data_IF_828365009021
#
_entry.id   IF_828365009021
#
_cell.length_a   1.000
_cell.length_b   1.000
_cell.length_c   1.000
_cell.angle_alpha   90.00
_cell.angle_beta   90.00
_cell.angle_gamma   90.00
#
_symmetry.space_group_name_H-M   'P 1'
#
loop_
_entity.id
_entity.type
_entity.pdbx_description
1 polymer ?
#
# COMPACT_ATOMS: atom_id res chain seq x y z
N UNK A 1 6.18 -41.58 24.96
CA UNK A 1 4.97 -40.92 25.84
C UNK A 1 4.89 -39.50 26.10
N UNK A 2 4.39 -38.83 25.18
CA UNK A 2 3.18 -38.57 25.85
C UNK A 2 3.12 -36.69 26.68
N UNK A 3 2.46 -35.85 26.27
CA UNK A 3 1.18 -35.53 25.15
C UNK A 3 1.27 -33.80 25.06
N UNK A 4 0.65 -33.76 24.01
CA UNK A 4 0.38 -32.86 23.22
C UNK A 4 -0.98 -31.76 24.06
N UNK A 5 -0.09 -30.57 24.22
CA UNK A 5 -1.03 -29.34 24.37
C UNK A 5 -2.25 -28.63 23.59
N UNK A 6 -3.41 -29.04 23.01
CA UNK A 6 -4.05 -28.50 22.40
C UNK A 6 -4.93 -28.08 23.06
N UNK A 7 -4.55 -26.39 22.88
CA UNK A 7 -5.28 -25.00 22.95
C UNK A 7 -6.47 -24.58 21.92
N UNK A 8 -7.63 -25.34 21.95
CA UNK A 8 -8.49 -24.79 21.34
C UNK A 8 -9.33 -23.56 21.70
N UNK A 9 -9.72 -22.22 21.27
CA UNK A 9 -10.49 -21.47 21.86
C UNK A 9 -10.93 -20.90 20.61
N UNK A 10 -12.49 -21.64 20.28
CA UNK A 10 -13.44 -21.15 19.30
C UNK A 10 -14.63 -20.11 20.08
N UNK A 11 -15.00 -19.15 19.22
CA UNK A 11 -16.34 -18.37 19.05
C UNK A 11 -16.44 -17.16 18.59
N UNK A 12 -17.03 -17.03 17.49
CA UNK A 12 -17.30 -16.21 16.41
C UNK A 12 -18.73 -17.03 15.64
N UNK A 13 -19.49 -16.48 16.44
CA UNK A 13 -20.60 -16.77 15.90
C UNK A 13 -21.54 -15.65 15.06
N UNK A 14 -21.88 -16.16 13.85
CA UNK A 14 -22.38 -15.69 12.97
C UNK A 14 -23.88 -15.83 12.64
N UNK A 15 -25.07 -15.46 12.11
CA UNK A 15 -26.50 -15.69 12.55
C UNK A 15 -26.94 -15.71 11.20
N UNK A 16 -27.49 -16.45 10.86
CA UNK A 16 -28.34 -17.21 9.93
C UNK A 16 -29.15 -16.40 8.64
N UNK A 17 -28.80 -16.84 7.41
CA UNK A 17 -30.45 -16.55 6.90
C UNK A 17 -31.29 -17.94 6.35
N UNK A 18 -32.13 -18.29 6.32
CA UNK A 18 -32.90 -19.68 6.51
C UNK A 18 -33.16 -19.82 4.65
N UNK A 19 -32.96 -21.36 4.61
CA UNK A 19 -34.16 -22.06 3.56
C UNK A 19 -34.41 -23.26 3.85
N UNK A 20 -35.91 -23.63 4.41
CA UNK A 20 -36.23 -24.69 4.77
C UNK A 20 -36.35 -26.10 3.81
N UNK A 21 -36.19 -27.10 4.25
CA UNK A 21 -35.87 -28.40 3.66
C UNK A 21 -35.87 -29.62 4.61
N UNK A 22 -36.96 -30.36 4.96
CA UNK A 22 -37.24 -31.33 5.82
C UNK A 22 -36.02 -32.06 6.06
N UNK A 23 -35.95 -32.90 6.82
CA UNK A 23 -35.89 -34.29 7.59
C UNK A 23 -34.78 -34.69 8.51
N UNK A 24 -35.14 -34.87 9.28
CA UNK A 24 -34.52 -35.63 11.24
C UNK A 24 -33.46 -36.73 11.01
N UNK A 25 -32.46 -37.03 10.37
CA UNK A 25 -31.91 -38.10 10.80
C UNK A 25 -30.59 -37.66 12.12
N UNK A 26 -30.67 -38.12 12.92
CA UNK A 26 -30.31 -38.55 14.26
C UNK A 26 -28.98 -38.19 14.10
N UNK A 27 -27.29 -37.86 14.57
CA UNK A 27 -26.20 -38.20 15.24
C UNK A 27 -25.03 -38.47 14.15
N UNK A 28 -25.01 -37.52 13.53
CA UNK A 28 -23.53 -37.28 12.32
C UNK A 28 -23.23 -35.75 12.30
N UNK A 29 -22.65 -35.20 12.82
CA UNK A 29 -22.32 -33.70 12.77
C UNK A 29 -20.81 -34.00 11.68
N UNK A 30 -21.17 -33.36 10.51
CA UNK A 30 -20.99 -33.76 9.37
C UNK A 30 -18.72 -33.27 9.73
N UNK A 31 -18.16 -34.55 10.35
CA UNK A 31 -16.63 -34.22 10.42
C UNK A 31 -16.23 -33.18 9.17
N UNK A 32 -17.12 -33.29 7.99
CA UNK A 32 -16.39 -32.48 6.36
C UNK A 32 -16.75 -31.29 6.63
N UNK A 33 -17.86 -30.90 7.52
CA UNK A 33 -17.91 -29.35 7.10
C UNK A 33 -17.05 -28.52 7.93
N UNK A 34 -16.64 -29.02 8.98
CA UNK A 34 -15.55 -28.35 10.25
C UNK A 34 -14.08 -28.31 9.48
N UNK A 35 -13.55 -30.06 8.64
CA UNK A 35 -12.70 -30.00 8.28
C UNK A 35 -12.54 -28.86 7.18
N UNK A 36 -13.64 -28.74 6.04
CA UNK A 36 -13.68 -27.98 4.95
C UNK A 36 -13.63 -26.55 5.62
N UNK A 37 -14.35 -25.93 6.67
CA UNK A 37 -14.24 -24.80 7.34
C UNK A 37 -12.72 -24.06 7.67
N UNK A 38 -11.99 -25.32 8.13
CA UNK A 38 -10.36 -25.32 8.78
C UNK A 38 -9.66 -25.17 7.69
N UNK A 39 -9.82 -25.63 6.29
CA UNK A 39 -9.09 -25.59 5.42
C UNK A 39 -9.44 -23.88 4.51
N UNK A 40 -10.67 -23.62 4.77
CA UNK A 40 -11.26 -22.79 3.83
C UNK A 40 -10.45 -21.10 4.67
N UNK A 41 -10.72 -21.19 6.27
CA UNK A 41 -9.92 -20.25 7.16
C UNK A 41 -8.26 -20.16 6.77
N UNK A 42 -7.80 -21.57 6.85
CA UNK A 42 -6.47 -21.32 6.61
C UNK A 42 -6.17 -21.03 4.94
N UNK A 43 -7.28 -21.13 3.65
CA UNK A 43 -6.56 -20.20 2.86
C UNK A 43 -6.80 -19.25 3.13
N UNK A 44 -7.83 -18.48 3.09
CA UNK A 44 -8.19 -17.05 4.13
C UNK A 44 -6.97 -16.06 4.31
N UNK A 45 -6.45 -17.14 5.62
CA UNK A 45 -5.62 -16.34 6.04
C UNK A 45 -4.11 -16.93 5.16
N UNK A 46 -3.77 -17.57 4.58
CA UNK A 46 -2.61 -17.71 3.73
C UNK A 46 -2.59 -16.23 2.80
N UNK A 47 -3.58 -16.09 1.79
CA UNK A 47 -3.88 -14.90 1.33
C UNK A 47 -4.08 -14.22 2.05
N UNK A 48 -4.00 -13.62 3.07
CA UNK A 48 -4.04 -12.29 4.08
C UNK A 48 -2.27 -12.06 4.14
N UNK A 49 -1.67 -13.14 4.51
CA UNK A 49 -0.70 -13.48 4.79
C UNK A 49 0.47 -12.80 3.40
N UNK A 50 0.20 -13.45 2.55
CA UNK A 50 0.62 -12.79 1.00
C UNK A 50 0.63 -11.36 0.89
N UNK A 51 -0.60 -10.92 1.11
CA UNK A 51 -1.20 -9.36 1.06
C UNK A 51 -0.06 -8.45 1.93
N UNK A 52 0.52 -9.33 2.97
CA UNK A 52 1.33 -8.38 3.86
C UNK A 52 2.41 -8.30 3.18
N UNK A 53 3.09 -9.31 2.63
CA UNK A 53 4.27 -9.96 2.01
C UNK A 53 4.83 -8.73 1.10
N UNK A 54 3.69 -8.65 0.46
CA UNK A 54 3.36 -7.86 -1.09
C UNK A 54 3.28 -6.20 -0.84
N UNK A 55 3.10 -5.98 0.81
CA UNK A 55 2.81 -4.53 0.81
C UNK A 55 3.88 -4.27 1.33
N UNK A 56 4.79 -5.14 2.23
CA UNK A 56 6.15 -5.06 2.78
C UNK A 56 7.06 -4.77 1.40
N UNK A 57 6.67 -5.38 0.53
CA UNK A 57 7.63 -5.54 -0.88
C UNK A 57 7.62 -3.73 -1.52
N UNK A 58 6.76 -3.32 -1.25
CA UNK A 58 6.45 -2.19 -1.92
C UNK A 58 6.69 -1.18 -0.87
N UNK A 59 6.94 -0.80 -0.06
CA UNK A 59 7.25 0.67 1.25
C UNK A 59 8.88 -0.26 2.05
N UNK A 60 9.55 1.49 0.91
CA UNK A 60 11.17 1.19 1.64
C UNK A 60 11.39 1.26 2.90
N UNK A 61 10.40 1.38 3.80
CA UNK A 61 10.32 1.19 4.94
C UNK A 61 10.62 0.10 5.71
N UNK A 62 9.78 -0.58 5.01
CA UNK A 62 9.55 -2.08 5.71
C UNK A 62 10.40 -2.88 5.20
N UNK A 63 10.76 -3.99 5.88
CA UNK A 63 11.36 -4.97 5.95
C UNK A 63 10.85 -6.61 6.56
N UNK A 64 11.13 -7.35 6.10
CA UNK A 64 10.75 -9.08 6.81
C UNK A 64 9.90 -9.49 8.16
N UNK A 65 10.96 -8.39 9.21
CA UNK A 65 10.37 -8.41 10.29
C UNK A 65 9.58 -7.43 10.88
N UNK A 66 9.00 -6.37 9.97
CA UNK A 66 8.13 -5.41 10.47
C UNK A 66 6.87 -5.77 10.99
N UNK A 67 6.31 -5.24 11.77
CA UNK A 67 5.13 -6.06 12.48
C UNK A 67 4.07 -5.89 11.74
N UNK A 68 2.46 -6.52 11.60
CA UNK A 68 1.72 -6.07 10.67
C UNK A 68 1.75 -4.87 11.45
N UNK A 69 0.88 -4.27 12.14
CA UNK A 69 0.77 -2.96 12.78
C UNK A 69 0.98 -1.91 11.90
N UNK A 70 2.94 -1.90 12.44
CA UNK A 70 3.62 -0.91 11.72
C UNK A 70 3.94 -0.48 10.41
N UNK A 71 2.97 -2.28 9.59
CA UNK A 71 3.46 -2.55 8.30
C UNK A 71 2.04 -1.37 7.72
N UNK A 72 0.90 -1.37 8.51
CA UNK A 72 -0.16 -0.76 7.79
C UNK A 72 0.19 0.65 8.50
N UNK A 73 0.42 1.20 9.15
CA UNK A 73 1.32 2.34 10.03
C UNK A 73 1.60 3.34 8.47
N UNK A 74 3.02 3.19 7.85
CA UNK A 74 4.01 2.78 7.43
C UNK A 74 3.42 2.70 5.71
N UNK A 75 2.81 1.68 5.35
CA UNK A 75 1.84 1.61 4.69
C UNK A 75 1.14 3.19 4.41
N UNK A 76 0.21 3.52 5.38
CA UNK A 76 -0.46 4.96 5.15
C UNK A 76 0.26 6.34 5.07
N UNK A 77 1.72 6.27 5.70
CA UNK A 77 2.49 7.40 5.88
C UNK A 77 3.14 7.83 3.98
N UNK A 78 3.26 6.30 3.51
CA UNK A 78 4.34 6.31 2.50
C UNK A 78 3.15 6.78 1.20
N UNK A 79 1.86 6.34 1.35
CA UNK A 79 0.58 6.75 0.13
C UNK A 79 0.84 7.81 0.46
N UNK A 80 0.75 8.87 1.48
CA UNK A 80 0.36 10.65 1.66
C UNK A 80 1.73 10.83 0.96
N UNK A 81 2.97 10.42 1.21
CA UNK A 81 4.48 10.76 0.83
C UNK A 81 4.61 11.02 -0.78
N UNK A 82 3.66 9.82 -1.46
CA UNK A 82 3.88 9.19 -2.74
C UNK A 82 2.78 10.51 -3.47
N UNK A 83 1.71 10.77 -3.05
CA UNK A 83 0.66 11.52 -3.24
C UNK A 83 1.22 13.34 -3.38
N UNK A 84 1.92 13.29 -2.23
CA UNK A 84 2.52 14.77 -2.17
C UNK A 84 3.78 15.56 -3.10
N UNK A 85 4.15 14.23 -3.55
CA UNK A 85 5.26 14.34 -4.45
C UNK A 85 4.71 14.11 -5.74
N UNK A 86 3.64 13.44 -6.68
CA UNK A 86 3.21 13.46 -7.62
C UNK A 86 2.50 15.29 -7.84
N UNK A 87 1.66 15.33 -6.90
CA UNK A 87 1.11 16.70 -6.92
C UNK A 87 2.08 17.93 -7.09
N UNK A 88 3.14 18.02 -6.09
CA UNK A 88 4.47 18.59 -6.86
C UNK A 88 4.87 18.35 -8.10
N UNK A 89 4.82 17.12 -8.38
CA UNK A 89 5.48 16.92 -9.77
C UNK A 89 4.58 17.67 -11.26
N UNK A 90 3.05 17.67 -10.83
CA UNK A 90 2.04 17.94 -11.84
C UNK A 90 2.46 19.74 -11.75
N UNK A 91 2.51 20.68 -10.48
CA UNK A 91 2.48 21.84 -10.29
C UNK A 91 4.01 22.38 -11.43
N UNK A 92 4.73 21.61 -10.89
CA UNK A 92 6.34 21.90 -11.91
C UNK A 92 5.51 21.77 -13.16
N UNK A 93 5.39 20.60 -13.97
CA UNK A 93 4.90 20.23 -15.63
C UNK A 93 3.76 21.65 -15.75
N UNK A 94 3.07 21.84 -14.91
CA UNK A 94 1.95 23.17 -15.01
C UNK A 94 2.86 23.99 -15.49
N UNK A 95 3.81 24.48 -14.73
CA UNK A 95 4.80 25.99 -14.87
C UNK A 95 5.65 25.86 -15.88
N UNK A 96 5.85 24.98 -16.05
CA UNK A 96 6.85 24.42 -17.08
C UNK A 96 6.04 24.67 -18.55
N UNK A 97 4.77 24.24 -18.82
CA UNK A 97 4.25 24.19 -19.56
C UNK A 97 3.48 25.41 -19.98
N UNK A 98 3.03 26.27 -19.05
CA UNK A 98 2.79 27.79 -19.19
C UNK A 98 3.82 28.85 -19.19
N UNK A 99 4.75 28.01 -18.82
CA UNK A 99 6.34 28.86 -19.56
C UNK A 99 6.22 28.63 -20.95
N UNK A 100 6.35 27.48 -21.27
CA UNK A 100 6.70 27.57 -22.83
C UNK A 100 5.56 28.03 -23.69
N UNK A 101 4.14 28.07 -23.08
CA UNK A 101 3.12 28.95 -24.04
C UNK A 101 3.46 30.23 -23.54
N UNK A 102 3.80 30.61 -23.19
CA UNK A 102 4.52 32.17 -22.63
C UNK A 102 5.39 33.15 -23.80
N UNK A 103 6.62 31.85 -23.91
CA UNK A 103 7.72 32.15 -24.17
C UNK A 103 7.27 31.74 -26.12
N UNK A 104 6.38 30.97 -26.43
CA UNK A 104 6.34 30.51 -27.85
C UNK A 104 7.53 29.29 -28.60
N UNK A 105 7.30 29.30 -29.64
CA UNK A 105 7.86 27.80 -29.96
C UNK A 105 9.26 27.92 -30.29
N UNK A 106 9.61 29.49 -30.50
CA UNK A 106 11.08 29.97 -30.51
C UNK A 106 11.91 30.18 -29.24
N UNK A 107 11.69 29.62 -28.01
CA UNK A 107 12.27 29.85 -26.75
C UNK A 107 13.39 28.71 -26.43
N UNK A 108 12.81 27.92 -27.11
CA UNK A 108 14.12 26.99 -26.63
C UNK A 108 14.98 26.38 -27.55
N UNK A 109 15.59 27.51 -28.33
CA UNK A 109 16.70 27.44 -29.27
C UNK A 109 18.18 27.66 -28.33
N UNK A 110 18.09 27.67 -26.91
CA UNK A 110 19.38 28.00 -26.07
C UNK A 110 19.30 27.48 -24.70
N UNK A 111 19.68 26.48 -24.18
CA UNK A 111 19.21 26.22 -22.80
C UNK A 111 20.78 26.52 -21.90
N UNK A 112 21.67 27.21 -22.67
CA UNK A 112 22.99 27.71 -22.22
C UNK A 112 23.25 29.25 -21.51
N UNK A 113 22.36 29.78 -22.15
CA UNK A 113 22.51 31.83 -22.55
C UNK A 113 21.80 32.12 -21.16
N UNK A 114 21.06 31.40 -20.28
CA UNK A 114 19.82 31.89 -19.12
C UNK A 114 21.26 32.14 -17.92
N UNK A 115 22.15 31.27 -17.96
CA UNK A 115 23.22 31.46 -16.42
C UNK A 115 23.96 32.20 -16.14
N UNK A 116 23.70 33.23 -16.96
CA UNK A 116 24.76 34.78 -16.59
C UNK A 116 24.43 35.70 -15.82
N UNK A 117 24.57 35.59 -14.03
CA UNK A 117 24.65 36.35 -13.20
C UNK A 117 25.32 37.25 -13.31
N UNK A 118 24.74 38.64 -12.95
CA UNK A 118 25.64 39.61 -13.35
C UNK A 118 26.82 40.00 -12.31
N UNK A 119 27.70 39.19 -12.55
CA UNK A 119 29.05 39.76 -11.17
C UNK A 119 29.05 41.34 -11.74
N UNK A 120 28.95 41.62 -10.17
CA UNK A 120 29.59 43.53 -9.96
C UNK A 120 30.22 43.92 -10.15
N UNK A 121 30.69 45.04 -11.71
CA UNK A 121 32.17 45.51 -11.47
C UNK A 121 31.86 46.73 -10.74
N UNK A 122 32.81 45.79 -9.80
CA UNK A 122 33.49 46.88 -8.24
C UNK A 122 34.08 47.67 -9.11
N UNK A 123 33.84 49.15 -9.14
CA UNK A 123 34.48 50.74 -8.92
C UNK A 123 35.67 50.58 -8.60
N UNK A 124 36.76 50.43 -8.94
CA UNK A 124 38.15 50.82 -8.35
C UNK A 124 38.38 52.61 -8.70
N UNK A 125 38.32 53.34 -7.59
CA UNK A 125 38.67 55.13 -8.08
C UNK A 125 39.58 55.08 -8.06
N UNK A 126 40.54 55.80 -9.05
CA UNK A 126 41.45 56.36 -9.17
C UNK A 126 42.46 58.03 -7.87
#
# INVERSE_FOLDING_TARGET
VGEEEEEQRSEGKEQTENKEGTEKTESAAPLGRKEMHVISEKKRREAMREKYAELIGLIPSCDEKTTKLDVLGKAADYIAYVKEKIDKAKQEHDMYVRLVEKLGPNGMNNPMGAMAHPLGRSSCGA
#
